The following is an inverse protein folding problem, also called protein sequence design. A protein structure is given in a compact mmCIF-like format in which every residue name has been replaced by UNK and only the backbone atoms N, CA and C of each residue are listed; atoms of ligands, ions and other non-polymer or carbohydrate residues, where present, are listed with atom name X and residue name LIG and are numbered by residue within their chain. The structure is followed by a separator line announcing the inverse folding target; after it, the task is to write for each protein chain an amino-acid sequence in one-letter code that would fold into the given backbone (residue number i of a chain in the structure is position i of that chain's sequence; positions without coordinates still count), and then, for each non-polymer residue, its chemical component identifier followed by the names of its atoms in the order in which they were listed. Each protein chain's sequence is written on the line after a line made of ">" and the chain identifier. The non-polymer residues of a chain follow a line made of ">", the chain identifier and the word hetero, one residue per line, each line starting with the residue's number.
data_IF_288428130509
#
_entry.id   IF_288428130509
#
_cell.length_a   1.000
_cell.length_b   1.000
_cell.length_c   1.000
_cell.angle_alpha   90.00
_cell.angle_beta   90.00
_cell.angle_gamma   90.00
#
_symmetry.space_group_name_H-M   'P 1'
#
loop_
_entity.id
_entity.type
_entity.pdbx_description
1 polymer ?
#
# COMPACT_ATOMS: atom_id res chain seq x y z
N UNK A 1 23.80 10.51 26.65
CA UNK A 1 24.74 9.75 25.14
C UNK A 1 24.55 10.70 24.35
N UNK A 2 26.22 10.96 24.05
CA UNK A 2 26.19 11.55 23.13
C UNK A 2 26.21 11.29 21.71
N UNK A 3 26.23 11.93 20.63
CA UNK A 3 25.74 11.30 19.46
C UNK A 3 26.92 10.28 18.58
N UNK A 4 28.15 10.22 19.47
CA UNK A 4 28.98 9.04 18.92
C UNK A 4 28.69 7.75 19.30
N UNK A 5 28.06 8.10 20.71
CA UNK A 5 28.27 6.75 21.63
C UNK A 5 26.44 6.13 20.92
N UNK A 6 25.50 6.85 20.89
CA UNK A 6 24.81 6.21 20.03
C UNK A 6 24.68 5.49 18.45
N UNK A 7 25.83 5.85 17.76
CA UNK A 7 25.40 4.61 16.19
C UNK A 7 27.02 3.61 17.02
N UNK A 8 27.04 4.08 18.62
CA UNK A 8 28.18 2.73 19.33
C UNK A 8 27.26 1.60 20.07
N UNK A 9 28.21 0.70 20.70
CA UNK A 9 27.60 -0.11 21.93
C UNK A 9 26.90 0.54 22.84
N UNK A 10 26.21 1.68 23.00
CA UNK A 10 25.60 2.37 24.26
C UNK A 10 24.27 2.61 23.55
N UNK A 11 24.57 2.56 21.97
CA UNK A 11 23.05 2.76 21.38
C UNK A 11 22.19 1.22 21.17
N UNK A 12 23.34 0.40 20.64
CA UNK A 12 22.80 -0.68 20.53
C UNK A 12 21.91 -1.07 22.11
N UNK A 13 22.70 -1.35 23.47
CA UNK A 13 22.12 -0.97 24.40
C UNK A 13 20.75 -0.75 24.68
N UNK A 14 20.27 0.68 24.01
CA UNK A 14 19.86 1.57 24.42
C UNK A 14 18.57 1.04 23.06
N UNK A 15 18.91 0.25 22.25
CA UNK A 15 17.89 -0.29 21.10
C UNK A 15 17.05 -1.53 21.95
N UNK A 16 17.67 -2.53 22.90
CA UNK A 16 17.17 -3.50 23.36
C UNK A 16 16.76 -3.02 24.28
N UNK A 17 16.96 -1.87 25.26
CA UNK A 17 15.87 -1.54 26.39
C UNK A 17 15.09 -0.73 25.70
N UNK A 18 15.09 -0.58 24.41
CA UNK A 18 13.51 0.20 23.63
C UNK A 18 12.98 -0.49 22.96
N UNK A 19 13.10 -2.18 22.85
CA UNK A 19 12.70 -3.43 22.20
C UNK A 19 11.56 -4.46 23.75
N UNK A 20 12.25 -3.81 25.09
CA UNK A 20 11.99 -4.87 25.80
C UNK A 20 10.89 -3.94 26.57
N UNK A 21 10.75 -2.44 26.45
CA UNK A 21 10.33 -1.57 27.01
C UNK A 21 8.57 -1.42 26.14
N UNK A 22 8.63 -1.91 24.41
CA UNK A 22 7.58 -1.49 23.59
C UNK A 22 6.34 -2.48 24.17
N UNK A 23 5.44 -1.55 24.39
CA UNK A 23 3.79 -2.35 24.21
C UNK A 23 3.14 -2.96 23.33
N UNK A 24 3.93 -2.74 22.59
CA UNK A 24 3.19 -3.60 21.30
C UNK A 24 4.45 -4.80 20.34
N UNK A 25 4.70 -5.68 21.08
CA UNK A 25 5.65 -6.88 21.08
C UNK A 25 5.68 -7.08 19.21
N UNK A 26 6.87 -7.32 18.88
CA UNK A 26 6.78 -7.57 17.27
C UNK A 26 6.40 -9.20 17.10
N UNK A 27 5.70 -9.91 15.96
CA UNK A 27 5.43 -10.78 15.52
C UNK A 27 6.91 -11.51 14.69
N UNK A 28 7.98 -10.72 14.78
CA UNK A 28 9.10 -11.25 13.85
C UNK A 28 9.43 -12.72 14.06
N UNK A 29 8.80 -13.54 15.27
CA UNK A 29 8.69 -15.23 15.01
C UNK A 29 7.84 -15.97 14.16
N UNK A 30 6.98 -14.95 14.20
CA UNK A 30 5.92 -15.65 12.47
C UNK A 30 6.30 -15.44 10.70
N UNK A 31 7.52 -14.52 11.21
CA UNK A 31 8.09 -14.88 9.75
C UNK A 31 9.07 -15.17 9.24
N UNK A 32 9.75 -15.76 8.08
CA UNK A 32 10.76 -15.79 7.68
C UNK A 32 11.99 -15.06 7.27
N UNK A 33 12.69 -14.63 8.63
CA UNK A 33 13.71 -13.14 8.58
C UNK A 33 15.03 -14.06 8.06
N UNK A 34 15.71 -13.90 6.88
CA UNK A 34 16.69 -13.61 5.88
C UNK A 34 18.14 -13.58 7.03
N UNK A 35 18.73 -14.80 7.34
CA UNK A 35 19.40 -15.27 8.87
C UNK A 35 20.77 -13.96 9.15
N UNK A 36 20.67 -13.22 9.71
CA UNK A 36 21.75 -12.33 9.90
C UNK A 36 21.60 -10.67 9.37
N UNK A 37 20.13 -10.76 8.69
CA UNK A 37 19.57 -9.60 7.97
C UNK A 37 19.19 -8.65 8.77
N UNK A 38 19.37 -7.13 8.73
CA UNK A 38 18.15 -6.35 9.32
C UNK A 38 17.32 -5.99 8.08
N UNK A 39 16.61 -6.73 7.53
CA UNK A 39 15.70 -6.07 6.33
C UNK A 39 14.61 -5.18 6.57
N UNK A 40 14.79 -3.56 6.10
CA UNK A 40 13.80 -2.87 5.80
C UNK A 40 13.36 -2.27 4.44
N UNK A 41 12.75 -3.04 4.02
CA UNK A 41 12.30 -3.22 2.57
C UNK A 41 11.16 -3.67 2.36
N UNK A 42 10.50 -3.87 3.44
CA UNK A 42 8.81 -3.64 3.51
C UNK A 42 8.43 -3.10 2.37
N UNK A 43 8.57 -2.02 2.46
CA UNK A 43 8.26 -1.15 1.65
C UNK A 43 8.10 -1.38 -0.39
N UNK A 44 8.83 -2.50 -0.34
CA UNK A 44 8.82 -2.91 -1.64
C UNK A 44 8.56 -4.07 -1.82
N UNK A 45 8.87 -5.35 -1.15
CA UNK A 45 8.21 -6.50 -0.66
C UNK A 45 7.67 -7.15 1.00
N UNK A 46 6.82 -7.27 1.35
CA UNK A 46 6.91 -7.67 2.90
C UNK A 46 7.35 -9.30 3.05
N UNK A 47 8.06 -9.49 4.19
CA UNK A 47 8.40 -10.57 4.57
C UNK A 47 7.52 -12.02 4.73
N UNK A 48 7.88 -13.05 3.84
CA UNK A 48 6.77 -14.21 4.06
C UNK A 48 6.71 -14.35 5.68
N UNK A 49 5.04 -15.00 5.73
CA UNK A 49 5.11 -15.45 7.12
C UNK A 49 5.00 -17.05 6.93
N UNK A 50 5.26 -17.84 8.16
CA UNK A 50 5.12 -19.27 8.09
C UNK A 50 4.28 -19.60 7.85
N UNK A 51 3.16 -19.12 8.30
CA UNK A 51 1.30 -20.10 8.13
C UNK A 51 1.16 -19.68 6.44
N UNK A 52 1.81 -19.00 5.54
CA UNK A 52 1.60 -19.42 4.15
C UNK A 52 1.53 -20.11 3.71
N UNK A 53 2.81 -21.16 3.85
CA UNK A 53 2.62 -22.35 3.23
C UNK A 53 2.16 -23.21 3.33
N UNK A 54 1.68 -23.54 4.56
CA UNK A 54 -0.03 -24.09 4.98
C UNK A 54 -1.00 -23.55 4.26
N UNK A 55 -0.87 -22.38 4.54
CA UNK A 55 -2.33 -21.95 3.61
C UNK A 55 -2.64 -22.42 2.28
N UNK A 56 -1.13 -22.33 0.97
CA UNK A 56 -0.56 -22.24 -0.08
C UNK A 56 -1.09 -24.13 -0.12
N UNK A 57 -0.41 -24.58 0.75
CA UNK A 57 -0.62 -26.62 0.74
C UNK A 57 -2.00 -27.15 0.82
N UNK A 58 -2.65 -26.37 1.63
CA UNK A 58 -4.08 -26.89 2.08
C UNK A 58 -4.94 -26.23 0.50
N UNK A 59 -4.70 -25.44 -0.08
CA UNK A 59 -5.30 -25.34 -1.83
C UNK A 59 -4.88 -26.06 -2.23
N UNK A 60 -3.71 -26.77 -2.14
CA UNK A 60 -3.19 -27.93 -3.20
C UNK A 60 -3.91 -28.76 -2.76
N UNK A 61 -3.81 -29.68 -1.84
CA UNK A 61 -4.36 -30.65 -1.08
C UNK A 61 -6.15 -30.87 -1.60
N UNK A 62 -6.54 -29.53 -1.64
CA UNK A 62 -8.40 -29.72 -1.82
C UNK A 62 -8.36 -29.43 -3.42
N UNK A 63 -7.26 -28.80 -4.13
CA UNK A 63 -7.66 -29.30 -5.60
C UNK A 63 -7.05 -31.33 -6.00
N UNK A 64 -5.91 -31.49 -5.39
CA UNK A 64 -5.55 -32.63 -5.81
C UNK A 64 -6.32 -33.84 -5.32
N UNK A 65 -7.39 -33.83 -4.19
CA UNK A 65 -8.30 -34.82 -3.67
C UNK A 65 -9.70 -34.41 -4.13
N UNK A 66 -10.19 -33.03 -3.98
CA UNK A 66 -11.50 -32.86 -4.44
C UNK A 66 -11.53 -32.27 -6.48
N UNK A 67 -10.64 -31.55 -6.75
CA UNK A 67 -10.80 -31.75 -8.37
C UNK A 67 -12.23 -30.31 -8.05
N UNK A 68 -12.51 -30.07 -9.34
CA UNK A 68 -14.07 -29.28 -9.10
C UNK A 68 -14.81 -29.09 -8.06
N UNK A 69 -15.10 -30.17 -7.24
CA UNK A 69 -15.77 -29.97 -6.45
C UNK A 69 -15.31 -29.08 -4.70
N UNK A 70 -14.17 -28.80 -5.09
CA UNK A 70 -13.27 -27.99 -4.42
C UNK A 70 -14.02 -26.74 -4.46
N UNK A 71 -14.49 -26.36 -5.40
CA UNK A 71 -15.55 -25.01 -5.48
C UNK A 71 -16.47 -24.89 -4.60
N UNK A 72 -17.15 -26.05 -3.73
CA UNK A 72 -18.29 -26.20 -3.08
C UNK A 72 -17.99 -26.42 -1.77
N UNK A 73 -16.51 -27.43 -1.74
CA UNK A 73 -16.25 -28.26 -0.88
C UNK A 73 -15.19 -27.76 -0.17
N UNK A 74 -14.99 -28.56 0.74
CA UNK A 74 -13.25 -28.26 1.53
C UNK A 74 -13.24 -27.40 3.11
N UNK A 75 -12.25 -27.15 3.63
CA UNK A 75 -12.15 -26.23 4.72
C UNK A 75 -12.27 -24.64 4.18
N UNK A 76 -12.02 -24.46 2.52
CA UNK A 76 -12.05 -23.46 2.49
C UNK A 76 -12.56 -22.99 1.34
N UNK A 77 -13.82 -23.28 0.42
CA UNK A 77 -14.67 -23.46 -0.88
C UNK A 77 -14.30 -22.31 -1.64
N UNK A 78 -13.81 -23.15 -2.94
CA UNK A 78 -13.05 -21.54 -3.88
C UNK A 78 -14.28 -20.32 -4.35
N UNK A 79 -16.08 -21.02 -4.54
CA UNK A 79 -16.66 -19.86 -4.76
C UNK A 79 -16.98 -18.54 -3.80
N UNK A 80 -16.78 -19.03 -2.52
CA UNK A 80 -17.29 -18.17 -1.75
C UNK A 80 -15.83 -17.12 -1.30
N UNK A 81 -14.59 -18.20 -1.74
CA UNK A 81 -13.55 -17.91 -1.01
C UNK A 81 -12.81 -16.22 -0.86
N UNK A 82 -13.18 -15.29 -1.91
CA UNK A 82 -13.10 -14.03 -1.36
C UNK A 82 -13.91 -13.30 -0.10
N UNK A 83 -14.94 -14.07 0.16
CA UNK A 83 -15.93 -13.19 1.23
C UNK A 83 -15.09 -13.95 2.72
N UNK A 84 -14.50 -14.76 2.31
CA UNK A 84 -13.71 -14.73 3.88
C UNK A 84 -13.06 -13.69 4.75
N UNK A 85 -12.24 -13.01 3.37
CA UNK A 85 -11.81 -11.60 3.56
C UNK A 85 -12.35 -10.40 3.55
N UNK A 86 -13.92 -10.31 3.74
CA UNK A 86 -14.46 -9.15 3.84
C UNK A 86 -14.03 -8.09 4.87
N UNK A 87 -13.89 -9.01 6.04
CA UNK A 87 -14.23 -8.50 7.09
C UNK A 87 -13.19 -7.64 7.51
N UNK A 88 -11.86 -8.90 7.44
CA UNK A 88 -10.75 -8.01 7.37
C UNK A 88 -10.00 -7.24 6.28
N UNK A 89 -10.20 -7.31 5.24
CA UNK A 89 -9.82 -6.39 4.11
C UNK A 89 -10.44 -4.40 4.17
N UNK A 90 -11.64 -4.76 5.08
CA UNK A 90 -11.94 -3.87 4.77
C UNK A 90 -12.05 -3.40 6.78
N UNK A 91 -11.44 -3.33 7.68
CA UNK A 91 -11.00 -2.99 8.66
C UNK A 91 -9.77 -2.59 8.25
N UNK A 92 -8.86 -3.25 7.36
CA UNK A 92 -7.75 -2.67 7.10
C UNK A 92 -7.63 -1.26 6.57
N UNK A 93 -8.66 -0.76 5.73
CA UNK A 93 -8.98 0.00 4.95
C UNK A 93 -10.03 1.35 6.06
N UNK A 94 -10.15 0.80 6.88
CA UNK A 94 -11.56 1.53 7.37
C UNK A 94 -12.60 1.91 6.63
N UNK A 95 -13.35 0.73 5.89
CA UNK A 95 -14.22 0.59 5.25
C UNK A 95 -15.34 -0.29 5.95
N UNK A 96 -16.59 -0.38 5.58
CA UNK A 96 -17.86 -0.99 5.65
C UNK A 96 -17.09 -2.51 5.03
N UNK A 97 -18.18 -3.76 5.75
CA UNK A 97 -17.40 -4.94 4.57
C UNK A 97 -17.61 -4.90 3.62
N UNK A 98 -18.81 -4.29 2.85
CA UNK A 98 -18.94 -4.50 1.65
C UNK A 98 -18.94 -3.46 0.49
N UNK A 99 -18.28 -2.64 0.90
CA UNK A 99 -17.45 -1.59 0.67
C UNK A 99 -15.66 -2.10 -0.41
N UNK A 100 -15.51 -3.13 0.73
CA UNK A 100 -14.15 -3.50 -0.04
C UNK A 100 -14.14 -4.87 -0.44
N UNK A 101 -13.12 -5.04 -1.17
CA UNK A 101 -12.60 -6.74 -2.04
C UNK A 101 -11.54 -6.96 -2.40
N UNK A 102 -10.86 -8.14 -2.13
CA UNK A 102 -9.73 -8.64 -2.99
C UNK A 102 -9.84 -9.25 -3.92
N UNK A 103 -9.23 -8.25 -5.17
CA UNK A 103 -9.56 -8.46 -6.79
C UNK A 103 -8.25 -8.07 -7.25
N UNK A 104 -8.01 -8.69 -8.52
CA UNK A 104 -7.15 -8.81 -9.42
C UNK A 104 -5.63 -8.09 -8.87
N UNK A 105 -4.67 -7.32 -9.40
CA UNK A 105 -3.64 -6.64 -9.18
C UNK A 105 -3.67 -4.95 -9.03
N UNK A 106 -3.32 -3.86 -8.28
CA UNK A 106 -3.53 -2.55 -8.20
C UNK A 106 -3.56 -2.18 -9.54
N UNK A 107 -2.90 -2.23 -10.60
CA UNK A 107 -3.12 -1.19 -11.96
C UNK A 107 -3.94 -1.92 -12.40
N UNK A 108 -4.23 -3.22 -13.01
CA UNK A 108 -5.88 -3.20 -13.00
C UNK A 108 -6.68 -2.63 -12.35
N UNK A 109 -6.69 -2.90 -10.78
CA UNK A 109 -7.99 -2.25 -10.49
C UNK A 109 -8.15 -0.87 -10.77
N UNK A 110 -6.88 0.18 -10.75
CA UNK A 110 -6.69 1.66 -11.15
C UNK A 110 -7.50 1.69 -12.42
N UNK A 111 -7.03 0.49 -13.38
CA UNK A 111 -8.28 0.82 -15.07
C UNK A 111 -9.10 0.63 -15.05
N UNK A 112 -10.24 -0.35 -13.99
CA UNK A 112 -11.00 -1.18 -13.76
C UNK A 112 -12.41 0.38 -12.94
N UNK A 113 -11.20 0.82 -12.05
CA UNK A 113 -11.72 2.03 -11.23
C UNK A 113 -12.04 3.18 -12.13
N UNK A 114 -11.00 3.64 -12.94
CA UNK A 114 -10.81 4.51 -13.75
C UNK A 114 -11.77 4.50 -14.86
N UNK A 115 -12.82 2.95 -15.29
CA UNK A 115 -13.28 2.95 -16.88
C UNK A 115 -14.57 3.17 -16.02
N UNK A 116 -14.95 3.43 -14.50
CA UNK A 116 -16.27 3.75 -14.29
C UNK A 116 -16.29 4.72 -13.56
N UNK A 117 -15.07 5.31 -12.83
CA UNK A 117 -15.40 6.94 -12.55
C UNK A 117 -14.79 8.11 -12.78
N UNK A 118 -13.49 7.69 -14.21
CA UNK A 118 -13.76 8.90 -15.07
C UNK A 118 -14.50 8.69 -15.81
N UNK A 119 -15.62 10.10 -16.52
CA UNK A 119 -16.32 10.73 -16.74
C UNK A 119 -15.96 11.57 -17.34
N UNK A 120 -15.27 12.00 -18.38
CA UNK A 120 -14.88 13.06 -18.91
C UNK A 120 -16.32 13.73 -19.72
N UNK A 121 -16.62 15.32 -19.68
CA UNK A 121 -17.60 15.73 -20.44
C UNK A 121 -16.50 17.04 -20.54
N UNK A 122 -17.20 17.35 -22.13
CA UNK A 122 -16.37 19.26 -22.90
C UNK A 122 -16.02 19.88 -21.78
N UNK A 123 -17.38 20.11 -20.98
CA UNK A 123 -16.90 21.55 -19.64
C UNK A 123 -16.01 20.84 -18.59
N UNK A 124 -15.90 19.33 -17.94
CA UNK A 124 -15.00 18.81 -17.28
C UNK A 124 -14.24 17.69 -17.87
N UNK A 125 -13.38 18.16 -18.69
CA UNK A 125 -12.43 16.76 -19.56
C UNK A 125 -11.25 16.69 -18.66
N UNK A 126 -11.02 17.11 -17.20
CA UNK A 126 -9.57 17.06 -16.84
C UNK A 126 -9.23 16.00 -15.86
N UNK A 127 -7.98 15.50 -15.62
CA UNK A 127 -8.06 14.64 -14.82
C UNK A 127 -6.45 14.78 -13.98
N UNK A 128 -6.55 15.16 -12.77
CA UNK A 128 -5.74 15.52 -12.07
C UNK A 128 -4.42 14.42 -11.47
N UNK A 129 -3.66 14.63 -11.17
CA UNK A 129 -2.48 13.48 -10.65
C UNK A 129 -0.94 13.99 -10.11
N UNK A 130 -0.33 13.65 -9.03
CA UNK A 130 0.34 14.48 -8.40
C UNK A 130 1.39 14.40 -9.21
N UNK A 131 2.89 15.12 -9.12
CA UNK A 131 3.73 15.31 -10.10
C UNK A 131 5.14 14.35 -9.89
N UNK A 132 4.90 13.46 -9.05
CA UNK A 132 5.88 12.66 -8.94
C UNK A 132 4.93 11.09 -8.28
N UNK A 133 4.34 11.18 -8.73
CA UNK A 133 2.80 9.52 -8.85
C UNK A 133 3.95 8.46 -9.77
N UNK A 134 3.54 7.42 -8.85
CA UNK A 134 4.15 6.27 -9.93
C UNK A 134 3.85 6.12 -11.00
N UNK A 135 4.82 5.73 -12.20
CA UNK A 135 4.70 5.62 -13.55
C UNK A 135 3.51 4.85 -14.21
N UNK A 136 3.12 3.59 -13.02
CA UNK A 136 1.82 2.92 -13.57
C UNK A 136 0.33 3.60 -13.53
N UNK A 137 0.41 4.28 -12.41
CA UNK A 137 -0.99 5.20 -12.23
C UNK A 137 -0.91 6.15 -13.50
N UNK A 138 0.22 6.94 -13.48
CA UNK A 138 0.46 8.04 -14.78
C UNK A 138 0.37 7.27 -16.32
N UNK A 139 0.59 6.06 -16.44
CA UNK A 139 0.12 5.57 -17.74
C UNK A 139 -1.17 4.78 -17.87
N UNK A 140 -1.77 4.83 -16.90
CA UNK A 140 -3.34 4.23 -16.41
C UNK A 140 -3.92 5.26 -16.91
N UNK A 141 -3.67 6.52 -15.95
CA UNK A 141 -4.92 7.93 -16.55
C UNK A 141 -4.12 8.12 -17.87
N UNK A 142 -3.30 8.45 -18.34
CA UNK A 142 -3.21 8.61 -19.97
C UNK A 142 -4.04 7.97 -20.56
N UNK A 143 -4.53 6.77 -20.37
CA UNK A 143 -4.59 5.48 -21.12
C UNK A 143 -6.26 5.48 -21.12
N UNK A 144 -6.92 6.10 -19.99
CA UNK A 144 -8.03 6.49 -19.66
C UNK A 144 -8.20 7.39 -20.05
N UNK A 145 -7.24 8.66 -20.39
CA UNK A 145 -7.84 9.71 -21.49
C UNK A 145 -8.38 9.09 -23.10
N UNK A 146 -7.30 8.66 -23.55
CA UNK A 146 -6.88 8.04 -24.75
C UNK A 146 -8.44 7.12 -24.85
N UNK A 147 -8.94 6.46 -24.16
CA UNK A 147 -9.71 5.57 -24.26
C UNK A 147 -11.42 6.17 -24.28
N UNK A 148 -11.46 7.77 -23.97
CA UNK A 148 -12.20 8.62 -24.18
C UNK A 148 -12.31 9.57 -25.81
N UNK A 149 -11.16 9.53 -26.45
CA UNK A 149 -10.53 10.02 -27.30
C UNK A 149 -10.28 11.80 -27.29
N UNK A 150 -9.69 11.25 -25.57
CA UNK A 150 -9.07 12.82 -25.67
C UNK A 150 -7.52 12.52 -25.60
N UNK A 151 -6.50 13.99 -26.06
CA UNK A 151 -5.12 14.03 -25.36
C UNK A 151 -4.93 14.24 -24.30
N UNK A 152 -3.98 13.39 -23.57
CA UNK A 152 -3.51 13.19 -22.16
C UNK A 152 -2.92 14.54 -22.20
N UNK A 153 -1.86 15.13 -23.05
CA UNK A 153 -1.44 16.76 -22.87
C UNK A 153 -2.14 17.31 -22.48
N UNK A 154 -3.40 17.14 -23.00
CA UNK A 154 -4.66 18.25 -22.85
C UNK A 154 -5.31 18.56 -21.59
N UNK A 155 -5.34 17.12 -21.33
CA UNK A 155 -6.70 16.77 -19.91
C UNK A 155 -5.98 16.10 -18.74
N UNK A 156 -4.91 15.93 -18.98
CA UNK A 156 -3.93 15.20 -17.39
C UNK A 156 -3.13 16.17 -16.97
N UNK A 157 -3.35 17.04 -15.40
CA UNK A 157 -3.32 17.91 -15.21
C UNK A 157 -1.91 17.56 -13.89
N UNK A 158 -1.10 17.88 -13.81
CA UNK A 158 0.10 17.12 -13.38
C UNK A 158 0.43 18.47 -12.06
N UNK A 159 0.44 17.89 -10.70
CA UNK A 159 0.39 19.12 -9.90
C UNK A 159 1.02 18.62 -8.45
N UNK A 160 1.98 19.48 -7.97
CA UNK A 160 2.52 19.48 -6.73
C UNK A 160 1.77 18.75 -6.05
N UNK A 161 2.10 18.03 -4.74
CA UNK A 161 1.26 17.99 -3.72
C UNK A 161 0.49 18.52 -3.27
N UNK A 162 1.41 19.76 -2.77
CA UNK A 162 1.01 21.10 -2.13
C UNK A 162 0.14 22.11 -2.67
N UNK A 163 -0.41 22.19 -4.02
CA UNK A 163 -0.78 23.34 -4.75
C UNK A 163 -2.19 22.03 -5.24
N UNK A 164 -2.51 20.81 -4.63
CA UNK A 164 -3.59 19.94 -5.56
C UNK A 164 -5.03 20.63 -4.91
N UNK A 165 -5.00 21.09 -3.74
CA UNK A 165 -6.20 21.42 -2.88
C UNK A 165 -6.32 23.27 -3.07
N UNK A 166 -5.76 23.92 -3.24
CA UNK A 166 -5.82 25.41 -3.86
C UNK A 166 -6.33 24.83 -5.79
N UNK A 167 -5.46 24.07 -6.40
CA UNK A 167 -6.21 23.93 -7.62
C UNK A 167 -7.25 23.84 -7.73
N UNK A 168 -8.32 22.86 -7.00
CA UNK A 168 -9.43 22.36 -6.57
C UNK A 168 -10.31 23.40 -6.36
N UNK A 169 -10.03 24.42 -5.78
CA UNK A 169 -10.85 25.43 -5.35
C UNK A 169 -10.88 26.51 -6.84
N UNK A 170 -9.82 27.15 -7.10
CA UNK A 170 -9.65 27.63 -8.28
C UNK A 170 -10.18 27.09 -9.38
N UNK A 171 -9.86 26.14 -10.06
CA UNK A 171 -10.06 25.41 -11.60
C UNK A 171 -10.84 24.10 -11.60
N UNK A 172 -10.89 23.55 -10.13
CA UNK A 172 -11.71 21.85 -10.57
C UNK A 172 -13.08 21.85 -10.69
N UNK A 173 -13.99 23.20 -11.25
CA UNK A 173 -14.83 23.16 -12.23
C UNK A 173 -14.43 22.55 -13.03
N UNK A 174 -13.38 21.79 -13.62
CA UNK A 174 -13.23 21.51 -14.97
C UNK A 174 -12.67 20.09 -14.74
N UNK A 175 -12.47 19.29 -13.45
CA UNK A 175 -12.00 18.45 -13.09
C UNK A 175 -12.88 17.43 -13.01
N UNK A 176 -13.18 16.29 -14.03
CA UNK A 176 -13.78 15.13 -13.68
C UNK A 176 -13.51 14.32 -12.63
N UNK A 177 -12.39 13.66 -12.23
CA UNK A 177 -11.41 12.68 -11.46
C UNK A 177 -9.97 13.20 -10.97
N UNK A 178 -9.67 13.20 -9.86
CA UNK A 178 -8.64 13.24 -8.79
C UNK A 178 -8.14 11.83 -8.86
N UNK A 179 -6.87 11.26 -9.35
CA UNK A 179 -6.41 9.84 -8.52
C UNK A 179 -4.82 10.88 -8.06
N UNK A 180 -4.40 10.34 -7.04
CA UNK A 180 -3.32 10.46 -5.90
C UNK A 180 -2.65 9.55 -5.13
N UNK A 181 -1.85 9.44 -4.76
CA UNK A 181 -0.85 8.30 -3.74
C UNK A 181 -0.79 9.06 -2.53
N UNK A 182 -1.61 8.04 -1.46
CA UNK A 182 -1.57 8.55 -0.16
C UNK A 182 -0.30 8.54 0.38
N UNK A 183 0.70 8.00 0.00
CA UNK A 183 1.84 8.25 0.73
C UNK A 183 2.78 7.93 -0.68
N UNK A 184 3.47 9.18 -0.84
CA UNK A 184 4.59 9.24 -1.77
C UNK A 184 5.14 8.50 -1.62
N UNK A 185 5.57 7.04 -2.50
CA UNK A 185 6.76 6.48 -2.52
C UNK A 185 8.15 6.97 -2.67
N UNK A 186 8.45 7.70 -2.55
CA UNK A 186 9.45 8.30 -2.82
C UNK A 186 10.73 8.87 -1.58
N UNK A 187 9.60 9.64 -1.13
CA UNK A 187 9.73 10.47 -0.05
C UNK A 187 9.09 9.87 1.42
N UNK A 188 8.12 8.83 1.21
CA UNK A 188 7.82 8.63 2.51
C UNK A 188 5.93 9.72 2.92
N UNK A 189 6.31 10.80 2.35
CA UNK A 189 5.18 11.41 2.57
C UNK A 189 3.37 11.25 2.88
N UNK A 190 2.84 11.31 3.63
CA UNK A 190 1.35 11.43 3.66
C UNK A 190 0.66 12.65 3.49
N UNK A 191 -0.22 12.09 2.34
CA UNK A 191 -1.18 13.12 2.06
C UNK A 191 -2.24 13.19 2.90
N UNK A 192 -3.09 14.89 2.96
CA UNK A 192 -4.31 14.81 4.08
C UNK A 192 -5.41 14.03 3.21
N UNK A 193 -5.78 12.59 3.25
CA UNK A 193 -6.76 12.27 2.71
C UNK A 193 -7.86 12.66 2.53
N UNK A 194 -8.33 13.20 3.57
CA UNK A 194 -9.60 13.98 4.12
C UNK A 194 -9.94 15.42 3.19
N UNK A 195 -8.87 16.01 3.78
CA UNK A 195 -9.15 17.35 3.48
C UNK A 195 -8.74 17.44 1.99
N UNK A 196 -7.81 16.78 1.01
CA UNK A 196 -8.06 16.75 -0.35
C UNK A 196 -9.55 15.84 -1.14
N UNK A 197 -9.58 14.82 -0.16
CA UNK A 197 -11.22 14.68 -0.77
C UNK A 197 -12.25 15.08 -0.52
N UNK A 198 -12.52 16.21 0.26
CA UNK A 198 -13.39 17.41 0.88
C UNK A 198 -13.26 17.99 -0.28
N UNK A 199 -12.26 18.54 -0.59
CA UNK A 199 -11.75 19.68 -2.02
C UNK A 199 -11.97 19.08 -2.94
N UNK A 200 -12.13 17.94 -3.59
CA UNK A 200 -12.36 17.24 -4.84
C UNK A 200 -13.97 17.31 -4.92
N UNK A 201 -14.84 16.98 -4.01
CA UNK A 201 -16.05 17.11 -3.89
C UNK A 201 -16.86 18.27 -3.92
N UNK A 202 -16.06 19.17 -3.12
CA UNK A 202 -16.29 20.87 -3.28
C UNK A 202 -16.45 21.16 -4.82
N UNK A 203 -15.36 20.52 -5.70
CA UNK A 203 -15.21 21.08 -6.87
C UNK A 203 -16.36 20.11 -7.82
N UNK A 204 -16.60 19.50 -7.13
CA UNK A 204 -17.64 18.04 -7.93
C UNK A 204 -17.03 17.58 -8.70
N UNK A 205 -15.84 17.20 -8.09
CA UNK A 205 -14.84 15.78 -9.32
C UNK A 205 -14.89 14.39 -8.23
N UNK A 206 -14.84 13.55 -8.82
CA UNK A 206 -14.56 12.34 -8.17
C UNK A 206 -12.98 11.83 -7.44
N UNK A 207 -13.13 11.43 -6.69
CA UNK A 207 -11.32 10.93 -6.27
C UNK A 207 -11.23 9.70 -5.95
N UNK A 208 -10.25 9.32 -6.14
CA UNK A 208 -9.33 8.09 -5.97
C UNK A 208 -7.97 7.80 -5.63
N UNK A 209 -7.77 6.83 -5.31
CA UNK A 209 -6.47 6.83 -4.10
C UNK A 209 -5.84 5.75 -4.47
N UNK A 210 -4.73 5.75 -5.03
CA UNK A 210 -3.54 4.75 -4.66
C UNK A 210 -2.88 4.46 -3.15
N UNK A 211 -3.37 3.38 -2.62
CA UNK A 211 -2.60 3.19 -1.16
C UNK A 211 -1.61 2.26 -1.34
N UNK A 212 -0.83 1.96 -2.51
CA UNK A 212 0.20 0.86 -2.37
C UNK A 212 1.12 1.24 -1.11
N UNK A 213 1.35 1.78 -1.09
CA UNK A 213 2.03 2.50 0.19
C UNK A 213 1.43 3.33 1.47
N UNK A 214 -0.09 3.21 1.92
CA UNK A 214 -0.39 3.20 2.91
C UNK A 214 -1.25 2.20 3.55
N UNK A 215 -2.08 1.32 2.94
CA UNK A 215 -2.48 0.17 3.14
C UNK A 215 -1.10 -0.73 3.87
N UNK A 216 -1.74 -1.20 4.99
CA UNK A 216 -0.94 -2.02 6.06
C UNK A 216 0.25 -1.03 6.72
N UNK A 217 0.40 0.18 6.22
CA UNK A 217 1.14 1.42 6.59
C UNK A 217 0.98 2.37 7.93
N UNK A 218 -0.37 3.03 7.05
CA UNK A 218 -0.71 3.82 8.29
C UNK A 218 -2.82 3.80 8.19
N UNK A 219 -3.27 3.80 9.55
CA UNK A 219 -4.66 4.05 9.92
C UNK A 219 -5.40 4.72 8.55
N UNK A 220 -6.45 4.30 8.09
CA UNK A 220 -7.49 4.24 6.54
C UNK A 220 -8.99 4.90 7.70
N UNK A 221 -9.35 5.34 7.43
CA UNK A 221 -10.97 5.71 7.37
C UNK A 221 -11.71 6.06 6.00
N UNK A 222 -11.62 5.01 5.01
CA UNK A 222 -11.86 5.25 3.53
C UNK A 222 -13.55 6.26 3.63
N UNK A 223 -14.17 5.07 4.47
CA UNK A 223 -15.61 4.72 4.34
C UNK A 223 -16.18 6.78 5.11
N UNK A 224 -15.32 6.88 6.21
CA UNK A 224 -15.94 8.24 7.37
C UNK A 224 -14.79 9.63 6.58
N UNK A 225 -13.70 9.24 5.38
CA UNK A 225 -13.23 10.28 4.71
C UNK A 225 -14.40 10.51 3.52
N UNK A 226 -15.05 9.61 2.80
CA UNK A 226 -16.24 9.73 2.02
C UNK A 226 -15.50 9.91 0.39
N UNK A 227 -14.60 8.59 0.73
CA UNK A 227 -13.68 8.48 -0.53
C UNK A 227 -14.58 8.20 -2.02
N UNK A 228 -14.23 8.14 -2.86
CA UNK A 228 -15.16 7.55 -3.93
C UNK A 228 -14.46 6.24 -4.42
N UNK A 229 -13.38 5.93 -4.66
CA UNK A 229 -12.73 4.33 -4.45
C UNK A 229 -11.27 5.06 -4.07
N UNK A 230 -10.75 3.33 -3.84
CA UNK A 230 -9.45 3.38 -3.89
C UNK A 230 -8.65 2.35 -3.99
N UNK A 231 -7.29 1.83 -4.90
CA UNK A 231 -6.85 0.50 -4.63
C UNK A 231 -5.64 0.47 -4.18
N UNK A 232 -5.14 -1.11 -3.85
CA UNK A 232 -3.57 -1.28 -3.36
C UNK A 232 -3.34 -2.72 -4.21
N UNK A 233 -2.11 -2.54 -3.20
CA UNK A 233 -1.30 -4.29 -3.57
C UNK A 233 -1.42 -4.85 -2.17
N UNK A 234 -1.06 -6.48 -1.82
CA UNK A 234 -1.32 -6.58 -0.47
C UNK A 234 0.47 -7.04 -0.36
N UNK A 235 1.10 -7.12 -1.52
CA UNK A 235 2.57 -7.54 -1.04
C UNK A 235 3.46 -6.87 -0.41
N UNK A 236 3.62 -5.28 -0.69
CA UNK A 236 4.01 -4.67 0.28
C UNK A 236 3.78 -4.81 1.75
N UNK A 237 3.61 -3.60 2.57
CA UNK A 237 3.21 -3.60 4.00
C UNK A 237 2.69 -4.58 3.96
N UNK A 238 1.58 -5.38 3.73
CA UNK A 238 0.00 -6.39 4.10
C UNK A 238 1.33 -7.74 4.37
N UNK A 239 2.25 -7.64 3.41
CA UNK A 239 3.26 -9.08 3.62
C UNK A 239 2.78 -10.17 3.26
N UNK A 240 2.14 -9.99 1.94
CA UNK A 240 0.94 -11.39 1.29
C UNK A 240 1.51 -11.90 0.13
N UNK A 241 3.07 -11.49 -0.09
CA UNK A 241 4.09 -12.13 -1.15
C UNK A 241 3.78 -11.78 -2.31
N UNK A 242 4.56 -12.24 -3.70
CA UNK A 242 4.94 -11.85 -4.23
C UNK A 242 3.73 -12.70 -5.27
N UNK A 243 3.07 -11.62 -6.01
CA UNK A 243 1.82 -11.78 -6.94
C UNK A 243 1.20 -11.89 -6.16
N UNK A 244 1.11 -11.55 -5.25
CA UNK A 244 -0.38 -11.36 -4.27
C UNK A 244 -1.60 -10.96 -4.43
N UNK A 245 -2.74 -10.83 -4.72
CA UNK A 245 -3.94 -10.49 -5.13
C UNK A 245 -3.98 -9.01 -5.13
N UNK A 246 -4.41 -7.80 -5.01
CA UNK A 246 -5.02 -6.42 -5.06
C UNK A 246 -5.99 -6.36 -4.55
N UNK A 247 -5.85 -5.16 -3.52
CA UNK A 247 -7.60 -4.45 -2.87
C UNK A 247 -8.00 -3.61 -3.87
N UNK A 248 -9.50 -3.40 -3.71
CA UNK A 248 -9.96 -2.47 -3.94
C UNK A 248 -10.97 -2.03 -3.25
N UNK A 249 -11.19 -0.87 -3.03
CA UNK A 249 -12.44 0.00 -2.10
C UNK A 249 -13.59 0.48 -2.99
N UNK A 250 -14.72 0.33 -2.79
CA UNK A 250 -15.81 1.62 -3.81
C UNK A 250 -16.79 1.61 -2.47
N UNK A 251 -17.08 2.69 -2.28
CA UNK A 251 -17.38 3.51 -1.17
C UNK A 251 -19.56 3.04 -1.61
N UNK A 252 -20.29 2.95 -0.56
CA UNK A 252 -21.56 2.08 -0.33
C UNK A 252 -22.29 3.25 -1.35
N UNK A 253 -22.24 4.78 -1.27
CA UNK A 253 -23.28 5.38 -2.13
C UNK A 253 -23.16 5.26 -3.83
N UNK A 254 -21.80 4.34 -4.35
CA UNK A 254 -21.85 4.20 -5.26
C UNK A 254 -22.24 2.62 -5.86
N UNK A 255 -22.22 1.57 -4.90
CA UNK A 255 -22.01 0.22 -4.38
C UNK A 255 -23.47 -0.34 -5.49
N UNK A 256 -24.66 0.52 -5.24
CA UNK A 256 -25.94 0.30 -5.65
C UNK A 256 -26.46 1.43 -6.61
N UNK A 257 -25.75 2.47 -6.97
CA UNK A 257 -25.71 2.98 -8.47
C UNK A 257 -26.01 2.25 -9.45
N UNK A 258 -26.85 2.41 -10.26
CA UNK A 258 -27.14 1.89 -11.58
C UNK A 258 -26.50 2.75 -12.47
N UNK A 259 -26.65 3.74 -12.31
CA UNK A 259 -25.99 5.16 -13.30
C UNK A 259 -24.05 4.57 -13.72
N UNK A 260 -23.69 4.18 -12.70
CA UNK A 260 -22.54 3.66 -12.70
C UNK A 260 -22.20 2.53 -13.52
N UNK A 261 -21.20 2.84 -14.72
CA UNK A 261 -20.84 1.51 -15.41
C UNK A 261 -20.05 1.07 -14.74
N UNK A 262 -20.10 -0.21 -14.77
CA UNK A 262 -19.01 -1.43 -14.22
C UNK A 262 -18.42 -2.42 -15.33
N UNK A 263 -17.38 -2.61 -15.34
CA UNK A 263 -16.88 -3.95 -16.54
C UNK A 263 -17.39 -4.77 -15.76
N UNK A 264 -18.44 -5.47 -16.99
CA UNK A 264 -19.36 -6.76 -16.06
C UNK A 264 -18.35 -7.68 -16.57
N UNK A 265 -18.55 -8.51 -15.44
CA UNK A 265 -17.67 -10.03 -15.65
C UNK A 265 -18.82 -11.22 -14.91
N UNK A 266 -18.34 -12.50 -15.27
CA UNK A 266 -19.01 -13.76 -14.66
C UNK A 266 -18.92 -13.53 -13.44
N UNK A 267 -17.73 -13.45 -12.50
CA UNK A 267 -17.79 -13.16 -10.66
C UNK A 267 -18.75 -12.30 -10.06
N UNK A 268 -18.66 -10.79 -11.02
CA UNK A 268 -19.45 -9.86 -10.59
C UNK A 268 -20.85 -9.94 -10.42
N UNK A 269 -21.72 -10.82 -11.52
CA UNK A 269 -22.71 -11.05 -11.45
C UNK A 269 -23.17 -11.53 -10.14
N UNK A 270 -24.39 -11.61 -9.85
CA UNK A 270 -25.54 -12.13 -8.76
C UNK A 270 -25.47 -13.95 -8.52
N UNK A 271 -23.93 -13.95 -7.66
CA UNK A 271 -23.99 -15.47 -6.89
C UNK A 271 -25.18 -16.44 -7.25
N UNK A 272 -26.71 -15.99 -7.14
CA UNK A 272 -27.91 -16.77 -7.22
C UNK A 272 -28.26 -16.87 -8.67
N UNK A 273 -28.42 -16.21 -9.30
CA UNK A 273 -28.36 -16.21 -11.46
C UNK A 273 -27.19 -16.65 -12.06
N UNK A 274 -26.35 -16.41 -11.71
CA UNK A 274 -25.19 -16.53 -11.99
C UNK A 274 -24.90 -17.93 -13.08
N UNK A 275 -25.06 -19.04 -12.43
CA UNK A 275 -24.96 -20.65 -13.40
C UNK A 275 -26.12 -20.40 -14.09
N UNK A 276 -27.42 -19.86 -14.14
CA UNK A 276 -28.73 -19.90 -15.04
C UNK A 276 -28.19 -19.20 -16.38
N UNK A 277 -26.57 -18.76 -16.71
CA UNK A 277 -26.23 -17.74 -17.90
C UNK A 277 -27.00 -17.23 -18.03
N UNK A 278 -27.82 -16.02 -17.38
CA UNK A 278 -28.40 -15.21 -18.06
C UNK A 278 -27.94 -13.95 -18.69
N UNK A 279 -28.22 -12.78 -20.10
CA UNK A 279 -28.32 -12.80 -20.87
C UNK A 279 -27.94 -11.29 -20.22
N UNK A 280 -28.62 -10.24 -19.27
CA UNK A 280 -28.08 -9.22 -18.95
C UNK A 280 -27.41 -9.63 -17.47
N UNK A 281 -26.40 -8.62 -17.73
CA UNK A 281 -25.58 -8.61 -16.15
C UNK A 281 -26.20 -7.76 -14.88
N UNK A 282 -26.47 -8.62 -14.04
CA UNK A 282 -27.17 -8.74 -12.28
C UNK A 282 -25.96 -8.43 -11.57
N UNK A 283 -25.38 -6.82 -11.38
CA UNK A 283 -24.06 -6.91 -10.53
C UNK A 283 -24.38 -6.93 -9.16
N UNK A 284 -23.51 -7.74 -8.29
CA UNK A 284 -23.35 -8.01 -7.09
C UNK A 284 -23.64 -6.50 -6.30
N UNK A 285 -24.61 -6.06 -5.62
CA UNK A 285 -23.87 -4.71 -4.71
C UNK A 285 -22.36 -4.81 -3.77
N UNK A 286 -22.79 -3.56 -3.71
CA UNK A 286 -21.08 -2.85 -3.54
C UNK A 286 -19.68 -3.17 -4.53
N UNK A 287 -18.58 -3.30 -3.53
CA UNK A 287 -17.35 -3.39 -4.39
C UNK A 287 -17.16 -4.57 -4.86
N UNK A 288 -17.81 -5.51 -4.82
CA UNK A 288 -17.76 -6.98 -5.47
C UNK A 288 -18.14 -7.25 -6.67
N UNK A 289 -19.09 -6.55 -6.78
CA UNK A 289 -19.77 -5.77 -8.20
C UNK A 289 -18.69 -5.06 -9.44
N UNK A 290 -17.70 -5.15 -9.05
CA UNK A 290 -16.48 -4.83 -10.07
C UNK A 290 -15.83 -6.34 -10.23
N UNK A 291 -15.72 -7.33 -9.41
CA UNK A 291 -14.93 -8.81 -9.99
C UNK A 291 -15.74 -8.72 -11.41
N UNK A 292 -14.82 -8.95 -11.85
CA UNK A 292 -14.89 -9.89 -13.44
C UNK A 292 -14.30 -10.96 -13.68
N UNK A 293 -13.42 -11.48 -13.25
CA UNK A 293 -13.05 -12.90 -13.41
C UNK A 293 -13.33 -13.55 -11.80
N UNK A 294 -13.21 -15.04 -12.00
CA UNK A 294 -12.87 -16.28 -11.03
C UNK A 294 -11.67 -15.63 -10.22
N UNK A 295 -11.75 -15.84 -8.86
CA UNK A 295 -10.63 -15.10 -8.00
C UNK A 295 -9.49 -16.61 -8.27
N UNK A 296 -8.51 -15.76 -7.75
CA UNK A 296 -7.13 -16.81 -8.24
C UNK A 296 -6.73 -17.00 -6.67
N UNK A 297 -7.21 -18.39 -6.44
CA UNK A 297 -7.05 -19.23 -5.03
C UNK A 297 -5.80 -19.32 -4.33
N UNK A 298 -4.99 -19.61 -5.35
CA UNK A 298 -3.25 -19.64 -4.73
C UNK A 298 -3.33 -18.40 -4.64
N UNK A 299 -3.22 -17.51 -4.73
CA UNK A 299 -2.99 -15.85 -4.94
C UNK A 299 -3.32 -15.25 -3.86
N UNK A 300 -4.74 -15.85 -3.30
CA UNK A 300 -5.84 -15.10 -2.41
C UNK A 300 -4.97 -15.71 -1.23
N UNK A 301 -4.78 -17.32 -0.95
CA UNK A 301 -4.32 -17.61 0.24
C UNK A 301 -3.05 -17.24 1.24
N UNK A 302 -2.09 -16.49 0.77
CA UNK A 302 -1.04 -15.76 1.06
C UNK A 302 -2.16 -14.08 1.50
N UNK A 303 -2.53 -13.69 1.07
CA UNK A 303 -3.52 -12.08 1.67
C UNK A 303 -4.38 -12.65 2.43
N UNK A 304 -4.91 -13.48 2.33
CA UNK A 304 -5.95 -14.39 3.90
C UNK A 304 -5.24 -14.36 4.86
N UNK A 305 -4.06 -15.23 5.10
CA UNK A 305 -3.03 -15.46 5.97
C UNK A 305 -2.37 -13.87 7.08
N UNK A 306 -2.40 -12.65 5.82
CA UNK A 306 -1.86 -11.62 6.48
C UNK A 306 -2.62 -10.87 6.90
N UNK A 307 -4.54 -11.17 6.35
CA UNK A 307 -5.16 -10.08 6.77
C UNK A 307 -5.64 -10.64 8.10
N UNK A 308 -5.77 -11.38 8.41
CA UNK A 308 -5.61 -12.11 9.69
C UNK A 308 -5.17 -11.69 10.69
N UNK A 309 -3.46 -11.77 10.23
CA UNK A 309 -2.57 -11.14 11.19
C UNK A 309 -2.74 -9.51 11.51
N UNK A 310 -3.29 -8.98 10.19
CA UNK A 310 -3.41 -7.06 10.36
C UNK A 310 -4.38 -7.14 11.19
N UNK A 311 -5.37 -8.22 11.50
CA UNK A 311 -6.91 -8.20 12.11
C UNK A 311 -6.68 -8.25 13.31
N UNK A 312 -6.06 -9.35 14.15
CA UNK A 312 -5.19 -10.08 15.49
C UNK A 312 -4.46 -8.86 16.07
N UNK A 313 -3.51 -7.91 15.45
CA UNK A 313 -2.76 -7.39 16.24
C UNK A 313 -3.54 -5.64 16.02
N UNK A 314 -3.93 -5.06 15.18
CA UNK A 314 -4.81 -3.83 14.69
C UNK A 314 -3.57 -3.08 14.37
N UNK A 315 -4.79 -1.91 12.99
CA UNK A 315 -3.63 -1.02 12.91
C UNK A 315 -3.34 -0.21 13.36
N UNK A 316 -4.20 0.27 14.93
CA UNK A 316 -3.39 1.19 15.86
C UNK A 316 -1.85 1.39 16.60
N UNK A 317 -2.03 -0.53 16.90
CA UNK A 317 -1.51 -0.66 17.88
C UNK A 317 -0.14 -1.01 16.76
N UNK A 318 -0.12 -1.52 15.30
CA UNK A 318 1.09 -1.47 14.93
C UNK A 318 1.41 0.06 14.51
N UNK A 319 0.71 1.00 14.06
CA UNK A 319 0.80 2.71 13.87
C UNK A 319 1.72 3.37 15.17
N UNK A 320 1.68 2.53 16.60
CA UNK A 320 1.86 3.24 17.60
C UNK A 320 3.82 3.19 17.55
N UNK A 321 3.66 1.18 17.38
CA UNK A 321 4.84 0.79 17.12
C UNK A 321 5.69 1.26 16.18
N UNK A 322 5.18 1.49 14.95
CA UNK A 322 5.76 2.32 13.32
C UNK A 322 6.20 3.28 13.96
N UNK A 323 5.65 4.27 14.90
CA UNK A 323 5.94 5.79 15.10
C UNK A 323 7.22 5.75 16.13
N UNK A 324 7.30 5.04 17.16
CA UNK A 324 8.38 4.56 18.17
C UNK A 324 9.66 4.41 17.01
N UNK A 325 9.71 2.99 16.51
CA UNK A 325 10.66 2.67 15.38
C UNK A 325 11.06 3.69 14.62
N UNK A 326 10.13 4.38 13.85
CA UNK A 326 10.79 5.01 12.62
C UNK A 326 11.46 6.66 13.42
N UNK A 327 10.54 6.97 14.65
CA UNK A 327 11.25 8.13 15.75
C UNK A 327 12.82 7.26 16.11
N UNK A 328 13.10 6.31 16.48
CA UNK A 328 14.47 5.89 16.82
C UNK A 328 15.29 5.74 15.70
N UNK A 329 15.07 5.65 14.60
CA UNK A 329 15.36 5.56 13.49
C UNK A 329 16.07 6.91 12.65
N UNK A 330 14.95 7.83 13.00
CA UNK A 330 15.37 9.29 12.42
C UNK A 330 16.07 10.28 13.57
N UNK A 331 15.82 9.73 14.63
CA UNK A 331 17.30 9.96 15.79
C UNK A 331 18.27 9.94 15.25
N UNK A 332 18.75 8.36 15.20
CA UNK A 332 20.05 7.89 14.71
C UNK A 332 20.40 8.46 13.36
N UNK A 333 19.27 8.78 12.05
CA UNK A 333 19.96 9.66 11.20
C UNK A 333 19.98 11.03 11.10
N UNK A 334 19.63 11.35 12.40
CA UNK A 334 20.04 12.61 12.26
C UNK A 334 21.83 13.25 12.58
N UNK A 335 21.75 11.78 13.80
CA UNK A 335 23.38 11.84 14.07
C UNK A 335 24.25 11.50 12.62
N UNK A 336 23.86 10.21 12.17
CA UNK A 336 24.45 10.01 10.84
C UNK A 336 24.35 11.78 9.55
N UNK A 337 23.45 12.13 9.57
CA UNK A 337 23.57 13.70 8.91
C UNK A 337 24.47 14.50 9.18
N UNK A 338 24.98 14.68 10.70
CA UNK A 338 25.86 15.26 11.22
C UNK A 338 27.40 15.07 11.17
N UNK A 339 27.45 13.76 10.63
CA UNK A 339 28.80 13.76 9.96
C UNK A 339 29.10 13.08 8.67
N UNK A 340 27.98 12.81 8.37
CA UNK A 340 28.18 12.13 6.78
C UNK A 340 27.07 13.07 5.76
N UNK A 341 27.14 13.15 4.19
CA UNK A 341 26.61 13.97 3.45
C UNK A 341 25.28 13.00 3.22
N UNK A 342 24.45 13.11 3.82
CA UNK A 342 23.12 12.64 3.71
C UNK A 342 22.17 13.47 4.19
N UNK A 343 20.85 13.17 3.65
CA UNK A 343 19.76 14.39 3.34
C UNK A 343 18.53 13.47 4.06
N UNK A 344 17.81 13.30 4.55
CA UNK A 344 16.33 12.92 5.46
C UNK A 344 15.18 14.25 4.37
N UNK A 345 15.28 13.24 3.43
CA UNK A 345 13.50 14.23 2.48
C UNK A 345 12.16 13.80 3.28
N UNK A 346 11.98 12.38 3.82
CA UNK A 346 10.96 12.37 4.56
C UNK A 346 10.28 13.31 6.04
N UNK A 347 9.15 13.61 5.76
CA UNK A 347 8.54 14.72 6.92
C UNK A 347 8.68 14.55 8.36
N UNK A 348 9.26 15.24 9.12
CA UNK A 348 9.60 14.83 10.39
C UNK A 348 8.32 14.47 11.39
N UNK A 349 7.20 14.94 11.07
CA UNK A 349 5.96 14.72 11.62
C UNK A 349 5.55 12.99 11.69
N UNK A 350 5.60 12.71 12.97
CA UNK A 350 4.96 11.26 12.34
C UNK A 350 3.27 11.13 11.95
N UNK A 351 2.47 12.16 11.78
CA UNK A 351 1.36 12.54 11.21
C UNK A 351 1.43 12.66 9.47
N UNK A 352 2.72 13.10 9.45
CA UNK A 352 2.83 13.31 7.80
C UNK A 352 3.90 11.97 6.86
N UNK A 353 3.67 11.47 7.58
CA UNK A 353 4.69 10.29 6.61
C UNK A 353 3.69 8.65 7.36
N UNK A 354 4.13 7.75 6.70
CA UNK A 354 4.44 6.37 7.01
C UNK A 354 5.74 5.95 7.49
N UNK A 355 6.20 4.27 7.11
CA UNK A 355 7.32 3.96 8.04
C UNK A 355 8.40 4.50 7.72
N UNK A 356 8.22 4.47 6.06
CA UNK A 356 9.73 4.79 5.42
C UNK A 356 10.25 6.31 5.41
N UNK A 357 11.56 6.32 5.84
CA UNK A 357 12.21 7.29 6.36
C UNK A 357 13.59 7.33 4.85
N UNK A 358 13.33 8.20 3.68
CA UNK A 358 13.80 8.40 2.81
C UNK A 358 15.48 9.82 2.55
N UNK A 359 16.31 8.70 2.57
CA UNK A 359 17.81 9.45 2.44
C UNK A 359 18.42 9.70 1.16
N UNK A 360 18.71 11.11 0.82
CA UNK A 360 19.46 11.43 -0.63
C UNK A 360 21.06 11.21 -0.21
N UNK A 361 21.63 10.47 -1.35
CA UNK A 361 23.11 9.99 -1.16
C UNK A 361 23.22 10.06 -2.20
N UNK A 362 24.87 10.60 -2.27
CA UNK A 362 25.47 10.52 -3.70
C UNK A 362 25.59 9.38 -4.99
N UNK A 363 25.21 8.42 -4.43
CA UNK A 363 24.66 7.00 -4.89
C UNK A 363 24.19 6.05 -4.50
N UNK A 364 22.97 6.14 -4.53
CA UNK A 364 22.32 5.20 -3.34
C UNK A 364 22.66 3.95 -3.87
N UNK A 365 22.43 3.24 -5.40
CA UNK A 365 22.83 1.98 -5.79
C UNK A 365 24.18 1.21 -4.79
N UNK A 366 25.12 1.87 -5.10
CA UNK A 366 26.37 1.73 -4.24
C UNK A 366 26.49 1.49 -3.29
N UNK A 367 25.91 2.54 -2.26
CA UNK A 367 25.72 2.42 -0.73
C UNK A 367 24.72 1.26 -0.77
N UNK A 368 23.86 1.00 -1.12
CA UNK A 368 22.67 -0.02 -0.70
C UNK A 368 23.44 -1.34 -1.09
N UNK A 369 24.15 -1.61 -2.22
CA UNK A 369 25.26 -2.58 -2.20
C UNK A 369 26.13 -2.98 -1.11
N UNK A 370 26.75 -1.89 -0.64
CA UNK A 370 27.58 -1.96 0.31
C UNK A 370 26.97 -2.86 1.72
N UNK A 371 25.65 -1.76 2.11
CA UNK A 371 25.07 -1.97 3.30
C UNK A 371 24.64 -3.26 3.54
N UNK A 372 24.44 -4.00 2.26
CA UNK A 372 24.06 -5.32 2.10
C UNK A 372 25.27 -6.53 2.37
N UNK A 373 26.30 -6.32 1.26
CA UNK A 373 27.03 -6.91 1.21
C UNK A 373 28.06 -6.72 2.63
N UNK A 374 28.27 -5.63 3.39
CA UNK A 374 29.31 -5.87 4.86
C UNK A 374 28.66 -5.99 5.63
N UNK A 375 27.58 -5.73 5.78
CA UNK A 375 26.60 -5.24 7.05
C UNK A 375 25.54 -6.13 7.04
N UNK A 376 24.80 -6.60 5.95
CA UNK A 376 23.87 -7.85 6.04
C UNK A 376 22.54 -6.67 6.43
N UNK A 377 22.41 -5.07 5.70
CA UNK A 377 21.52 -4.02 5.97
C UNK A 377 20.84 -4.68 5.04
N UNK A 378 19.63 -4.71 4.46
CA UNK A 378 18.22 -4.55 3.41
C UNK A 378 17.84 -3.59 3.13
N UNK A 379 18.13 -2.16 2.42
CA UNK A 379 17.23 -1.45 1.98
C UNK A 379 16.95 -1.38 0.84
N UNK A 380 16.22 -0.33 0.54
CA UNK A 380 16.08 -0.29 -1.18
C UNK A 380 16.24 1.30 -1.85
N UNK A 381 16.06 0.99 -3.32
CA UNK A 381 17.13 2.52 -3.58
C UNK A 381 16.35 2.89 -4.60
N UNK A 382 15.96 4.33 -5.33
CA UNK A 382 15.48 4.88 -6.24
C UNK A 382 16.41 5.58 -6.52
N UNK A 383 16.88 5.49 -7.93
CA UNK A 383 17.68 6.73 -9.19
C UNK A 383 16.67 8.25 -8.86
N UNK A 384 17.77 8.92 -8.93
CA UNK A 384 19.51 8.47 -9.21
C UNK A 384 20.10 8.59 -7.92
N UNK A 385 19.70 9.04 -6.67
CA UNK A 385 20.06 9.41 -5.50
C UNK A 385 19.19 8.87 -4.18
N UNK A 386 18.05 8.24 -4.27
CA UNK A 386 17.11 8.25 -2.96
C UNK A 386 17.54 6.79 -2.66
N UNK A 387 17.74 6.79 -0.88
CA UNK A 387 17.83 5.28 -0.12
C UNK A 387 16.56 5.08 0.37
N UNK A 388 15.49 4.07 0.67
CA UNK A 388 14.53 4.13 1.34
C UNK A 388 15.07 3.11 2.86
N UNK A 389 14.49 3.13 3.57
CA UNK A 389 14.50 2.43 4.95
C UNK A 389 13.29 2.18 5.33
N UNK A 390 12.32 1.19 5.77
CA UNK A 390 11.01 0.88 6.07
C UNK A 390 11.15 0.07 6.83
N UNK A 391 11.15 0.29 8.79
CA UNK A 391 11.02 -0.62 9.10
C UNK A 391 9.78 -1.16 9.80
N UNK A 392 9.26 -2.19 9.63
CA UNK A 392 8.08 -2.87 9.57
C UNK A 392 7.73 -3.19 10.81
N UNK A 393 6.46 -2.70 11.60
CA UNK A 393 6.09 -3.00 12.75
C UNK A 393 5.82 -4.21 13.61
N UNK A 394 5.57 -5.20 12.30
CA UNK A 394 5.60 -6.82 12.66
C UNK A 394 7.02 -7.67 12.80
N UNK A 395 7.73 -7.38 11.98
CA UNK A 395 8.92 -8.28 12.08
C UNK A 395 10.50 -7.33 12.20
N UNK A 396 10.19 -5.63 12.28
CA UNK A 396 11.52 -5.69 12.79
C UNK A 396 11.42 -5.13 14.09
N UNK A 397 12.75 -4.84 14.46
CA UNK A 397 13.23 -4.44 16.04
C UNK A 397 14.20 -3.13 15.93
N UNK A 398 14.30 -2.26 16.93
CA UNK A 398 15.23 -1.62 17.20
C UNK A 398 16.89 -1.92 16.87
N UNK A 399 16.66 -2.60 17.21
CA UNK A 399 18.17 -3.12 16.69
C UNK A 399 18.29 -3.44 15.19
N UNK A 400 17.66 -3.33 14.67
CA UNK A 400 17.53 -3.53 13.20
C UNK A 400 17.57 -2.12 12.54
N UNK A 401 16.78 -0.90 13.18
CA UNK A 401 16.68 0.23 13.13
C UNK A 401 18.55 0.79 13.61
N UNK A 402 19.04 0.39 14.64
CA UNK A 402 20.39 1.00 14.82
C UNK A 402 21.41 0.43 14.09
N UNK A 403 21.26 -1.07 13.70
CA UNK A 403 22.27 -1.68 12.45
C UNK A 403 22.19 -0.58 11.35
N UNK A 404 21.08 -0.35 10.69
CA UNK A 404 20.33 0.48 9.57
C UNK A 404 21.45 1.81 9.65
N UNK A 405 21.60 2.31 10.53
CA UNK A 405 22.13 3.49 10.67
C UNK A 405 23.34 3.53 11.48
N UNK A 406 24.09 2.60 12.15
CA UNK A 406 25.33 2.66 12.37
C UNK A 406 25.89 1.74 11.15
N UNK A 407 25.37 1.26 9.86
CA UNK A 407 25.93 0.60 9.02
C UNK A 407 26.37 1.59 8.26
N UNK A 408 25.36 2.79 7.81
CA UNK A 408 24.96 3.65 6.95
C UNK A 408 26.76 4.54 6.88
N UNK A 409 26.66 4.72 8.74
CA UNK A 409 28.04 5.79 8.68
C UNK A 409 29.27 5.37 8.60
N UNK A 410 29.09 3.86 8.99
CA UNK A 410 30.42 3.01 8.30
C UNK A 410 30.71 3.48 6.91
N UNK A 411 29.69 3.01 6.05
CA UNK A 411 29.46 2.71 4.13
C UNK A 411 30.35 4.19 3.95
N UNK A 412 29.25 5.44 4.03
CA UNK A 412 29.70 6.99 3.72
C UNK A 412 30.89 7.04 4.49
N UNK A 413 31.59 6.66 5.24
CA UNK A 413 33.03 6.57 5.76
C UNK A 413 34.16 6.55 4.84
N UNK A 414 33.76 4.98 3.81
CA UNK A 414 34.95 4.56 3.13
C UNK A 414 34.87 5.00 1.60
N UNK A 415 33.71 6.09 1.13
CA UNK A 415 33.70 5.80 0.15
C UNK A 415 34.07 7.75 -0.63
N UNK A 416 35.26 7.81 0.03
CA UNK A 416 36.34 9.35 -0.23
C UNK A 416 38.10 9.06 0.03
#
# INVERSE_FOLDING_TARGET
>A
MDDAELLGAAGAALAAELEDADDVPTRREQFVVPEGVAYLAGNSLGLQQHAVRAAVDDVLEAWSTLGVDAHEHGAFPWLPYHETMRETVAGLVGAKPGEAVVMNSLTVNLHTMLGSFYRPTPDRPRIVIEADVFPSDRYAVMGAARAHGLDPAEVVVVLRADDIARFLDLEGASVATVVLSAVDFRTGALLDIPAITEAAHRAGARIGWDLAHAAGNVPLRLHDWDVDFAVWCHYKYVNAGPGAVGGCFVHERHGNDASIVRPGGWWGHDPVSRFAMPFAFDPVPGAEGWQVSNPPILAMAPVRVSLDLFAEVGMEALRARSVRLTGFLDRLLDVVASRRKIEVITPRAPDRRGAQLSIVVDDARAVTDALFERFRVRADDRPPNVIRLAPAPLYNTYEDCWRAASALDMVQSSTW
#
